data_IF_978360248360
#
_entry.id   IF_978360248360
#
_cell.length_a   1.000
_cell.length_b   1.000
_cell.length_c   1.000
_cell.angle_alpha   90.00
_cell.angle_beta   90.00
_cell.angle_gamma   90.00
#
_symmetry.space_group_name_H-M   'P 1'
#
loop_
_entity.id
_entity.type
_entity.pdbx_description
1 polymer ?
#
# COMPACT_ATOMS: atom_id res chain seq x y z
N UNK A 1 -18.08 17.96 -10.50
CA UNK A 1 -17.32 17.13 -10.05
C UNK A 1 -18.17 15.36 -9.53
N UNK A 2 -18.25 14.90 -10.82
CA UNK A 2 -18.89 13.02 -10.62
C UNK A 2 -17.87 12.47 -9.44
N UNK A 3 -18.24 11.69 -9.01
CA UNK A 3 -17.60 10.30 -8.79
C UNK A 3 -17.16 9.60 -9.36
N UNK A 4 -18.54 9.43 -10.30
CA UNK A 4 -18.33 8.31 -11.29
C UNK A 4 -17.44 8.56 -12.24
N UNK A 5 -16.49 7.50 -12.97
CA UNK A 5 -15.74 7.36 -14.31
C UNK A 5 -16.38 7.04 -15.31
N UNK A 6 -16.47 8.07 -16.61
CA UNK A 6 -17.29 7.18 -17.79
C UNK A 6 -16.41 6.37 -18.48
N UNK A 7 -15.05 6.50 -18.75
CA UNK A 7 -14.07 5.47 -19.09
C UNK A 7 -12.98 5.68 -18.23
N UNK A 8 -12.52 4.41 -17.94
CA UNK A 8 -11.36 4.28 -17.30
C UNK A 8 -9.72 5.06 -18.11
N UNK A 9 -10.54 4.40 -19.21
CA UNK A 9 -9.14 4.64 -20.64
C UNK A 9 -9.29 6.65 -21.01
N UNK A 10 -10.63 7.01 -20.48
CA UNK A 10 -10.89 8.46 -20.74
C UNK A 10 -11.34 9.33 -20.22
N UNK A 11 -11.64 9.06 -18.89
CA UNK A 11 -12.04 9.79 -18.05
C UNK A 11 -11.74 11.68 -17.89
N UNK A 12 -12.65 12.30 -17.67
CA UNK A 12 -12.37 13.52 -17.62
C UNK A 12 -11.64 14.50 -16.52
N UNK A 13 -10.96 15.20 -16.51
CA UNK A 13 -10.54 16.02 -15.05
C UNK A 13 -11.26 16.03 -14.15
N UNK A 14 -12.73 16.42 -14.64
CA UNK A 14 -13.60 16.89 -13.36
C UNK A 14 -14.47 15.12 -12.78
N UNK A 15 -13.87 13.99 -13.34
CA UNK A 15 -14.19 12.66 -12.50
C UNK A 15 -13.81 11.98 -11.74
N UNK A 16 -13.98 11.22 -10.90
CA UNK A 16 -13.52 10.25 -10.34
C UNK A 16 -13.37 11.07 -8.30
N UNK A 17 -12.76 10.31 -7.73
CA UNK A 17 -13.07 10.90 -6.17
C UNK A 17 -11.40 11.58 -6.52
N UNK A 18 -10.91 12.45 -5.88
CA UNK A 18 -9.52 13.62 -5.23
C UNK A 18 -9.60 12.47 -4.27
N UNK A 19 -8.05 12.67 -4.27
CA UNK A 19 -7.51 12.16 -3.06
C UNK A 19 -6.60 12.91 -2.36
N UNK A 20 -6.98 13.63 -0.90
CA UNK A 20 -6.53 14.29 -0.32
C UNK A 20 -5.58 13.55 0.87
N UNK A 21 -4.21 13.63 1.03
CA UNK A 21 -3.85 12.82 2.21
C UNK A 21 -2.82 13.70 2.78
N UNK A 22 -2.46 15.02 2.84
CA UNK A 22 -1.65 15.79 2.83
C UNK A 22 -2.64 17.39 2.58
N UNK A 23 -2.43 17.74 4.01
CA UNK A 23 -3.59 19.79 4.18
C UNK A 23 -2.62 20.27 3.07
N UNK A 24 -4.01 21.01 2.50
CA UNK A 24 -2.85 22.16 1.87
C UNK A 24 -3.03 23.48 2.86
N UNK A 25 -1.60 24.21 2.12
CA UNK A 25 -1.59 25.66 3.42
C UNK A 25 -2.06 26.80 1.72
N UNK A 26 -3.15 27.65 2.33
CA UNK A 26 -3.58 28.61 1.70
C UNK A 26 -2.29 29.53 1.29
N UNK A 27 -2.48 29.89 0.08
CA UNK A 27 -1.11 30.77 -0.29
C UNK A 27 0.15 29.94 -0.68
N UNK A 28 0.33 29.41 -0.30
CA UNK A 28 1.69 28.36 -0.30
C UNK A 28 2.11 27.97 -2.07
N UNK A 29 3.23 28.58 -2.34
CA UNK A 29 3.80 28.89 -3.89
C UNK A 29 4.98 27.69 -4.41
N UNK A 30 4.90 26.60 -3.68
CA UNK A 30 5.90 25.48 -4.36
C UNK A 30 6.13 24.39 -2.81
N UNK A 31 6.55 24.96 -1.62
CA UNK A 31 6.81 23.86 -0.32
C UNK A 31 5.38 24.33 0.26
N UNK A 32 5.62 23.18 1.38
CA UNK A 32 4.61 23.09 2.34
C UNK A 32 4.94 22.97 3.45
N UNK A 33 4.66 23.00 4.75
CA UNK A 33 5.25 23.22 6.25
C UNK A 33 5.08 21.80 6.30
N UNK A 34 4.29 20.57 5.76
CA UNK A 34 4.21 19.37 6.59
C UNK A 34 5.13 18.50 6.07
N UNK A 35 5.40 17.38 6.69
CA UNK A 35 6.51 16.56 6.57
C UNK A 35 5.70 15.09 5.81
N UNK A 36 6.65 14.89 4.94
CA UNK A 36 6.40 13.09 4.53
C UNK A 36 6.56 12.38 5.68
N UNK A 37 4.99 11.78 5.84
CA UNK A 37 5.27 10.34 6.40
C UNK A 37 5.97 8.92 6.29
N UNK A 38 7.02 8.97 6.91
CA UNK A 38 7.76 7.38 6.97
C UNK A 38 6.90 6.33 7.39
N UNK A 39 6.62 6.61 8.37
CA UNK A 39 5.97 5.39 9.67
C UNK A 39 4.78 6.33 10.25
N UNK A 40 3.68 5.67 10.62
CA UNK A 40 2.94 6.34 11.26
C UNK A 40 2.22 5.11 12.67
N UNK A 41 1.68 5.18 13.59
CA UNK A 41 0.85 4.40 13.90
C UNK A 41 0.31 3.27 13.96
N UNK A 42 -0.59 3.73 13.02
CA UNK A 42 -1.58 2.49 11.63
C UNK A 42 -0.28 1.40 11.20
N UNK A 43 0.82 1.56 10.51
CA UNK A 43 1.61 0.71 10.00
C UNK A 43 2.11 -0.25 11.55
N UNK A 44 2.20 0.47 12.65
CA UNK A 44 2.81 -0.27 13.39
C UNK A 44 1.80 -1.42 14.12
N UNK A 45 0.36 -0.93 13.98
CA UNK A 45 -0.70 -2.16 14.37
C UNK A 45 -0.81 -2.76 13.58
N UNK A 46 -0.47 -2.53 11.70
CA UNK A 46 -0.89 -3.81 10.44
C UNK A 46 0.13 -4.39 10.42
N UNK A 47 1.36 -3.78 10.71
CA UNK A 47 2.52 -4.61 11.21
C UNK A 47 2.01 -5.82 12.64
N UNK A 48 1.87 -5.36 13.42
CA UNK A 48 1.29 -6.45 14.54
C UNK A 48 0.33 -7.43 14.31
N UNK A 49 -0.64 -6.81 13.39
CA UNK A 49 -1.89 -7.60 13.20
C UNK A 49 -1.14 -8.85 12.18
N UNK A 50 -0.19 -8.18 11.04
CA UNK A 50 0.57 -9.30 10.26
C UNK A 50 1.40 -10.57 10.76
N UNK A 51 2.06 -10.14 12.17
CA UNK A 51 2.80 -11.12 12.71
C UNK A 51 1.69 -12.04 13.51
N UNK A 52 0.72 -11.55 14.19
CA UNK A 52 -0.61 -12.19 14.57
C UNK A 52 -0.95 -13.60 13.34
N UNK A 53 -1.21 -13.03 12.62
CA UNK A 53 -2.11 -13.75 11.22
C UNK A 53 -0.56 -14.53 10.96
N UNK A 54 0.40 -14.16 10.85
CA UNK A 54 1.38 -14.91 9.87
C UNK A 54 1.78 -16.18 11.05
N UNK A 55 1.62 -16.34 12.32
CA UNK A 55 2.35 -17.09 13.29
C UNK A 55 1.47 -17.05 15.09
N UNK A 56 0.96 -16.40 14.99
CA UNK A 56 0.35 -16.00 16.60
C UNK A 56 -1.38 -16.60 16.90
N UNK A 57 -2.18 -16.92 17.29
CA UNK A 57 -2.97 -17.55 17.86
C UNK A 57 -4.23 -16.80 17.90
N UNK A 58 -5.77 -17.36 18.55
CA UNK A 58 -6.52 -16.63 17.91
C UNK A 58 -6.67 -15.91 19.89
N UNK A 59 -6.73 -16.35 20.35
CA UNK A 59 -6.57 -15.35 21.71
C UNK A 59 -5.42 -13.81 21.10
N UNK A 60 -4.41 -14.26 20.49
CA UNK A 60 -3.92 -12.79 20.31
C UNK A 60 -4.44 -11.69 19.10
N UNK A 61 -5.06 -12.54 18.56
CA UNK A 61 -5.58 -11.77 17.37
C UNK A 61 -7.03 -10.83 18.02
N UNK A 62 -7.71 -11.76 18.46
CA UNK A 62 -9.12 -11.24 19.25
C UNK A 62 -8.89 -9.83 20.46
N UNK A 63 -7.51 -10.59 21.02
CA UNK A 63 -7.04 -9.00 21.79
C UNK A 63 -6.36 -7.76 20.62
N UNK A 64 -5.91 -7.97 19.85
CA UNK A 64 -5.50 -7.18 18.97
C UNK A 64 -7.35 -6.44 18.57
N UNK A 65 -7.71 -7.28 18.15
CA UNK A 65 -9.46 -6.64 17.37
C UNK A 65 -9.99 -5.94 18.84
N UNK A 66 -9.68 -6.35 19.57
CA UNK A 66 -10.91 -5.56 20.65
C UNK A 66 -9.94 -4.33 21.48
N UNK A 67 -8.38 -3.97 20.56
CA UNK A 67 -7.84 -3.00 20.73
C UNK A 67 -8.41 -1.69 20.44
N UNK A 68 -8.96 -0.54 21.31
CA UNK A 68 -9.50 0.30 20.77
C UNK A 68 -8.85 1.55 20.04
N UNK A 69 -7.32 1.63 20.11
CA UNK A 69 -6.21 2.50 18.54
C UNK A 69 -6.67 1.83 17.68
N UNK A 70 -6.49 0.29 17.35
CA UNK A 70 -6.91 -0.27 16.40
C UNK A 70 -7.92 -0.11 15.68
N UNK A 71 -9.07 -0.48 16.64
CA UNK A 71 -10.46 0.01 16.03
C UNK A 71 -10.40 1.50 15.65
N UNK A 72 -9.99 2.26 16.36
CA UNK A 72 -10.22 3.62 15.74
C UNK A 72 -9.93 3.97 14.17
N UNK A 73 -8.53 3.06 13.74
CA UNK A 73 -8.18 3.20 12.30
C UNK A 73 -9.26 2.87 10.92
N UNK A 74 -10.25 2.23 11.18
CA UNK A 74 -11.36 1.93 11.12
C UNK A 74 -12.61 2.67 11.22
N UNK A 75 -13.17 3.04 12.60
CA UNK A 75 -13.93 4.12 12.61
C UNK A 75 -13.97 5.44 12.12
N UNK A 76 -12.53 6.19 11.93
CA UNK A 76 -12.26 7.35 11.49
C UNK A 76 -12.93 7.73 9.73
N UNK A 77 -12.61 6.21 9.59
CA UNK A 77 -12.92 6.07 8.05
C UNK A 77 -14.55 5.69 7.76
N UNK A 78 -15.36 5.41 8.97
CA UNK A 78 -16.62 5.31 9.27
C UNK A 78 -16.65 3.99 8.30
N UNK A 79 -15.85 3.05 8.50
CA UNK A 79 -15.99 1.60 8.16
C UNK A 79 -16.14 0.96 9.31
N UNK A 80 -16.76 -0.73 9.45
CA UNK A 80 -16.83 -1.57 10.24
C UNK A 80 -15.42 -1.90 11.11
N UNK A 81 -15.01 -1.99 12.53
CA UNK A 81 -13.99 -2.51 12.84
C UNK A 81 -13.90 -3.99 12.85
N UNK A 82 -12.59 -4.75 12.54
CA UNK A 82 -12.45 -5.75 12.43
C UNK A 82 -12.91 -6.65 13.69
N UNK A 83 -12.92 -8.11 13.22
CA UNK A 83 -13.10 -9.17 14.14
C UNK A 83 -11.76 -10.50 13.63
N UNK A 84 -11.71 -10.81 14.56
CA UNK A 84 -10.88 -12.13 14.24
C UNK A 84 -11.33 -12.92 13.10
N UNK A 85 -12.70 -13.10 12.57
CA UNK A 85 -13.32 -13.90 11.44
C UNK A 85 -12.72 -12.95 10.29
N UNK A 86 -13.00 -11.43 10.25
CA UNK A 86 -12.60 -10.38 9.25
C UNK A 86 -11.46 -10.03 8.95
N UNK A 87 -10.74 -10.16 9.73
CA UNK A 87 -8.94 -9.98 9.70
C UNK A 87 -8.70 -11.06 9.04
N UNK A 88 -8.05 -11.04 7.65
CA UNK A 88 -7.46 -12.18 7.19
C UNK A 88 -5.88 -11.63 6.71
N UNK A 89 -5.12 -12.27 6.26
CA UNK A 89 -3.74 -11.83 5.43
C UNK A 89 -4.46 -10.99 4.35
N UNK A 90 -5.34 -11.78 3.34
CA UNK A 90 -5.60 -10.73 2.13
C UNK A 90 -6.54 -9.48 2.67
N UNK A 91 -7.25 -9.51 3.15
CA UNK A 91 -7.82 -8.69 3.98
C UNK A 91 -6.80 -7.76 4.28
N UNK A 92 -6.03 -7.50 5.13
CA UNK A 92 -5.15 -6.85 5.69
C UNK A 92 -4.54 -6.52 4.50
N UNK A 93 -3.59 -7.10 3.37
CA UNK A 93 -2.91 -6.17 2.08
C UNK A 93 -3.90 -5.33 1.39
N UNK A 94 -5.29 -5.44 1.61
CA UNK A 94 -5.70 -4.66 0.86
C UNK A 94 -6.49 -3.59 2.19
N UNK A 95 -6.66 -3.64 3.10
CA UNK A 95 -6.56 -2.26 4.04
C UNK A 95 -5.39 -2.00 4.43
N UNK A 96 -4.29 -2.15 3.94
CA UNK A 96 -2.73 -1.72 4.08
C UNK A 96 -2.81 -0.61 2.68
N UNK A 97 -3.66 -1.42 1.45
CA UNK A 97 -3.47 -0.33 0.45
C UNK A 97 -4.46 0.58 0.00
N UNK A 98 -5.58 0.81 1.26
CA UNK A 98 -6.50 1.61 1.46
C UNK A 98 -5.98 2.70 2.63
N UNK A 99 -5.39 2.67 3.83
CA UNK A 99 -5.13 3.58 4.68
C UNK A 99 -3.80 3.80 4.09
N UNK A 100 -3.09 2.94 3.29
CA UNK A 100 -0.90 3.95 2.75
C UNK A 100 -1.19 4.48 1.07
N UNK A 101 -2.83 4.73 1.10
CA UNK A 101 -2.72 5.42 -0.17
C UNK A 101 -1.92 6.28 -0.43
N UNK A 102 -1.08 6.76 -1.46
CA UNK A 102 -0.12 7.85 -1.95
C UNK A 102 1.22 8.01 -0.88
N UNK A 103 1.04 7.12 0.21
CA UNK A 103 2.76 7.07 1.25
C UNK A 103 3.64 6.39 0.80
N UNK A 104 3.33 5.38 -0.26
CA UNK A 104 4.55 4.96 -1.45
C UNK A 104 4.84 3.39 -0.88
N UNK A 105 3.91 2.80 0.49
CA UNK A 105 4.08 1.41 0.63
C UNK A 105 3.65 0.11 0.39
N UNK A 106 2.33 0.28 -0.97
CA UNK A 106 1.75 -0.60 -1.58
C UNK A 106 3.06 -1.44 -2.52
N UNK A 107 3.79 -1.46 -3.40
CA UNK A 107 4.80 -2.08 -4.05
C UNK A 107 5.22 -2.52 -3.20
N UNK A 108 6.17 -2.67 -1.95
CA UNK A 108 6.37 -3.28 -1.04
C UNK A 108 5.59 -4.33 -0.53
N UNK A 109 4.54 -3.87 -0.24
CA UNK A 109 3.13 -4.93 0.64
C UNK A 109 2.94 -5.65 -0.81
N UNK A 110 3.04 -5.56 -1.92
CA UNK A 110 2.59 -6.44 -3.05
C UNK A 110 3.67 -7.28 -3.38
N UNK A 111 5.12 -7.02 -2.82
CA UNK A 111 6.03 -7.76 -3.53
C UNK A 111 6.02 -8.60 -2.00
N UNK A 112 5.91 -8.06 -1.10
CA UNK A 112 6.27 -8.96 0.59
C UNK A 112 5.42 -10.09 0.74
N UNK A 113 3.73 -10.04 -0.03
CA UNK A 113 3.04 -10.61 -0.12
C UNK A 113 2.86 -11.44 -1.84
N UNK A 114 3.70 -11.64 -2.51
CA UNK A 114 3.86 -12.39 -3.74
C UNK A 114 3.24 -12.09 -5.02
N UNK A 115 2.51 -11.02 -4.60
CA UNK A 115 1.30 -10.65 -5.43
C UNK A 115 1.28 -9.41 -6.49
N UNK A 116 3.05 -8.65 -5.96
CA UNK A 116 3.26 -7.64 -7.41
C UNK A 116 3.77 -8.37 -9.06
N UNK A 117 4.20 -8.97 -9.05
CA UNK A 117 4.66 -9.78 -10.30
C UNK A 117 3.19 -10.66 -10.77
N UNK A 118 2.76 -11.46 -9.53
CA UNK A 118 1.25 -12.29 -9.97
C UNK A 118 0.14 -11.47 -10.22
N UNK A 119 -0.13 -10.28 -9.36
CA UNK A 119 -1.10 -9.58 -9.36
C UNK A 119 -1.69 -9.07 -11.15
N UNK A 120 -2.38 -9.80 -10.94
CA UNK A 120 -3.46 -8.62 -12.38
C UNK A 120 -4.21 -7.78 -12.18
N UNK A 121 -3.95 -6.55 -12.47
CA UNK A 121 -4.84 -4.91 -12.20
C UNK A 121 -4.96 -4.43 -13.98
N UNK A 122 -5.66 -2.65 -13.62
CA UNK A 122 -6.23 -2.19 -14.68
C UNK A 122 -4.67 -1.53 -15.00
N UNK A 123 -4.37 -2.36 -16.86
CA UNK A 123 -3.11 -2.27 -17.22
C UNK A 123 -1.79 -2.50 -16.57
N UNK A 124 -1.97 -3.87 -16.35
CA UNK A 124 -0.59 -4.85 -15.93
C UNK A 124 -1.45 -5.63 -15.95
N UNK A 125 -0.72 -6.99 -16.94
CA UNK A 125 -1.29 -8.91 -16.79
C UNK A 125 0.19 -9.17 -15.76
N UNK A 126 -0.78 -10.17 -15.29
CA UNK A 126 0.32 -11.03 -14.21
C UNK A 126 1.60 -11.53 -15.11
N UNK A 127 2.60 -11.61 -14.54
CA UNK A 127 3.39 -12.84 -15.15
C UNK A 127 3.74 -13.62 -14.46
N UNK A 128 4.46 -14.41 -15.30
CA UNK A 128 4.68 -15.91 -14.76
C UNK A 128 6.12 -16.35 -13.78
N UNK A 129 6.82 -15.12 -13.79
CA UNK A 129 7.84 -14.94 -12.67
C UNK A 129 7.90 -13.65 -11.88
N UNK A 130 9.17 -13.50 -10.85
CA UNK A 130 9.17 -12.41 -9.72
C UNK A 130 9.90 -11.36 -10.65
N UNK A 131 10.75 -11.72 -11.60
CA UNK A 131 11.82 -10.70 -12.17
C UNK A 131 11.46 -9.14 -12.00
N UNK A 132 10.22 -8.64 -11.61
CA UNK A 132 9.50 -7.58 -11.49
C UNK A 132 9.58 -7.11 -10.07
N UNK A 133 9.75 -7.91 -9.23
CA UNK A 133 9.96 -7.95 -7.93
C UNK A 133 11.45 -6.71 -7.58
N UNK A 134 12.79 -7.51 -7.94
CA UNK A 134 13.69 -6.58 -8.07
C UNK A 134 13.73 -5.47 -9.09
N UNK A 135 13.95 -4.09 -8.82
CA UNK A 135 14.78 -3.35 -9.95
C UNK A 135 15.56 -3.37 -10.80
N UNK A 136 15.90 -3.14 -11.57
CA UNK A 136 17.02 -2.75 -12.59
C UNK A 136 18.36 -2.34 -12.38
N UNK A 137 19.42 -2.50 -11.98
CA UNK A 137 20.71 -2.14 -11.76
C UNK A 137 20.98 -0.91 -12.87
N UNK A 138 21.12 -0.05 -12.81
CA UNK A 138 21.25 1.55 -13.64
C UNK A 138 22.15 0.69 -14.38
N UNK A 139 22.10 0.83 -15.36
CA UNK A 139 23.38 0.91 -16.78
C UNK A 139 24.19 1.51 -16.43
N UNK A 140 24.21 2.47 -15.79
CA UNK A 140 25.36 3.45 -15.31
C UNK A 140 26.39 2.61 -14.99
N UNK A 141 25.86 2.19 -13.75
CA UNK A 141 26.31 1.16 -12.70
C UNK A 141 27.25 0.08 -12.99
N UNK A 142 26.71 -0.77 -14.03
CA UNK A 142 27.18 -1.93 -14.13
C UNK A 142 28.39 -1.72 -15.54
N UNK A 143 28.49 -0.13 -16.10
CA UNK A 143 29.28 0.00 -16.90
C UNK A 143 30.82 0.20 -16.11
N UNK A 144 30.72 0.96 -14.96
CA UNK A 144 31.73 1.04 -14.02
C UNK A 144 31.93 -0.18 -13.42
N UNK A 145 31.16 -1.12 -12.85
CA UNK A 145 31.48 -2.45 -12.41
C UNK A 145 31.59 -3.76 -12.76
N UNK A 146 32.38 -3.99 -14.19
CA UNK A 146 31.88 -5.16 -14.81
C UNK A 146 31.77 -6.35 -14.20
N UNK A 147 31.82 -6.79 -13.16
CA UNK A 147 31.65 -7.81 -12.39
C UNK A 147 30.15 -8.10 -11.84
N UNK A 148 29.52 -7.28 -12.11
CA UNK A 148 28.00 -6.63 -11.56
C UNK A 148 27.02 -7.55 -12.63
N UNK A 149 26.40 -8.13 -12.46
CA UNK A 149 25.56 -8.94 -12.90
C UNK A 149 23.78 -8.36 -12.89
N UNK A 150 23.06 -7.78 -14.14
CA UNK A 150 22.18 -7.29 -13.97
C UNK A 150 20.96 -8.35 -13.52
N UNK A 151 19.87 -7.97 -12.53
CA UNK A 151 19.25 -8.94 -12.20
C UNK A 151 17.93 -9.34 -13.44
N UNK A 152 17.86 -11.07 -13.19
CA UNK A 152 16.95 -11.30 -14.25
C UNK A 152 15.97 -10.87 -14.84
N UNK A 153 15.95 -10.68 -16.22
CA UNK A 153 14.48 -10.23 -16.75
C UNK A 153 14.30 -8.78 -17.19
N UNK A 154 15.88 -7.88 -16.91
CA UNK A 154 16.47 -6.72 -17.89
C UNK A 154 17.55 -6.96 -18.56
#
# INVERSE_FOLDING_TARGET
MTIEVSSINAAYRWEGARIQKYEYELGMTGNMNNDFVLYRLADIYYMKAEAILRGGNAATLSALCAEPAFQLIRERANQPVYTPETLTLDELINERGREFAWEGWRRQDLVRWDKFAKGRWTFKEALNNNSRDLFPIPYDQITKNQSWKQNPGY
#
